data_IF_977046464785
#
_entry.id   IF_977046464785
#
_cell.length_a   1.000
_cell.length_b   1.000
_cell.length_c   1.000
_cell.angle_alpha   90.00
_cell.angle_beta   90.00
_cell.angle_gamma   90.00
#
_symmetry.space_group_name_H-M   'P 1'
#
loop_
_entity.id
_entity.type
_entity.pdbx_description
1 polymer ?
#
# COMPACT_ATOMS: atom_id res chain seq x y z
N UNK A 1 -3.55 -14.75 21.48
CA UNK A 1 -2.42 -14.59 21.52
C UNK A 1 -2.03 -13.97 20.08
N UNK A 2 -1.48 -12.51 19.34
CA UNK A 2 -1.19 -11.94 18.68
C UNK A 2 0.08 -13.33 18.00
N UNK A 3 0.66 -13.51 17.34
CA UNK A 3 1.31 -14.24 16.81
C UNK A 3 2.78 -13.43 16.41
N UNK A 4 3.65 -13.93 16.92
CA UNK A 4 4.69 -13.01 17.51
C UNK A 4 5.66 -12.82 16.65
N UNK A 5 5.55 -13.03 15.18
CA UNK A 5 6.26 -12.54 14.28
C UNK A 5 5.27 -11.89 13.10
N UNK A 6 4.93 -11.02 13.31
CA UNK A 6 4.23 -9.73 12.04
C UNK A 6 4.87 -8.43 11.90
N UNK A 7 6.38 -8.95 11.49
CA UNK A 7 7.10 -7.72 11.12
C UNK A 7 6.36 -6.73 9.97
N UNK A 8 6.07 -5.48 10.24
CA UNK A 8 5.56 -4.39 9.30
C UNK A 8 6.73 -3.55 9.58
N UNK A 9 6.83 -2.88 8.36
CA UNK A 9 8.28 -1.96 8.26
C UNK A 9 7.60 -0.57 7.34
N UNK A 10 8.20 0.40 8.34
CA UNK A 10 7.27 1.84 7.60
C UNK A 10 8.57 2.91 6.67
N UNK A 11 8.12 2.99 5.80
CA UNK A 11 9.05 4.15 5.08
C UNK A 11 8.29 5.59 5.00
N UNK A 12 8.85 6.45 5.73
CA UNK A 12 8.53 7.98 6.11
C UNK A 12 9.34 8.74 5.79
N UNK A 13 9.14 9.73 5.30
CA UNK A 13 9.68 10.96 4.56
C UNK A 13 9.16 11.73 3.72
N UNK A 14 9.78 13.09 3.29
CA UNK A 14 8.76 13.62 2.42
C UNK A 14 8.59 13.20 1.11
N UNK A 15 7.83 14.42 0.17
CA UNK A 15 7.51 13.65 -1.28
C UNK A 15 9.02 14.08 -1.91
N UNK A 16 8.84 13.29 -2.94
CA UNK A 16 9.97 12.88 -4.13
C UNK A 16 11.46 12.51 -3.67
N UNK A 17 11.61 12.25 -2.21
CA UNK A 17 12.79 11.47 -1.60
C UNK A 17 13.04 10.45 -2.10
N UNK A 18 12.17 9.58 -3.18
CA UNK A 18 12.38 7.93 -3.82
C UNK A 18 11.79 7.11 -2.78
N UNK A 19 10.82 6.93 -2.03
CA UNK A 19 10.35 6.37 -0.81
C UNK A 19 9.77 5.36 -1.86
N UNK A 20 9.05 5.07 -2.56
CA UNK A 20 7.90 4.73 -3.79
C UNK A 20 9.28 3.60 -4.54
N UNK A 21 10.25 4.13 -4.86
CA UNK A 21 11.47 2.96 -5.42
C UNK A 21 11.98 2.39 -4.44
N UNK A 22 12.30 2.99 -3.36
CA UNK A 22 12.83 1.81 -2.21
C UNK A 22 12.03 1.09 -1.93
N UNK A 23 10.70 1.01 -1.77
CA UNK A 23 9.85 0.14 -1.99
C UNK A 23 9.38 -1.25 -2.62
N UNK A 24 9.68 -0.59 -3.50
CA UNK A 24 9.74 -1.34 -5.07
C UNK A 24 11.06 -2.22 -5.11
N UNK A 25 11.94 -1.57 -4.61
CA UNK A 25 13.01 -2.49 -4.41
C UNK A 25 12.93 -3.30 -3.46
N UNK A 26 12.61 -3.38 -2.64
CA UNK A 26 12.50 -4.06 -1.34
C UNK A 26 11.49 -5.21 -1.85
N UNK A 27 10.45 -5.03 -2.30
CA UNK A 27 9.66 -5.86 -2.82
C UNK A 27 10.00 -6.93 -4.07
N UNK A 28 11.24 -6.51 -5.10
CA UNK A 28 11.41 -7.57 -6.05
C UNK A 28 12.31 -8.36 -4.79
N UNK A 29 13.18 -8.22 -4.03
CA UNK A 29 13.81 -8.92 -3.42
C UNK A 29 13.46 -9.95 -2.44
N UNK A 30 12.25 -9.17 -1.64
CA UNK A 30 11.48 -10.41 -0.57
C UNK A 30 10.23 -10.08 -0.56
N UNK A 31 9.65 -11.36 -0.16
CA UNK A 31 8.08 -11.63 -0.54
C UNK A 31 6.82 -10.58 0.38
N UNK A 32 7.49 -8.95 0.25
CA UNK A 32 6.49 -8.01 0.86
C UNK A 32 5.60 -7.44 -0.42
N UNK A 33 4.23 -7.03 0.45
CA UNK A 33 3.15 -6.73 -0.24
C UNK A 33 3.34 -5.24 -0.10
N UNK A 34 2.53 -3.81 -0.61
CA UNK A 34 2.96 -2.51 0.10
C UNK A 34 1.51 -2.10 -0.15
N UNK A 35 1.65 -1.56 1.48
CA UNK A 35 0.34 -0.40 1.31
C UNK A 35 0.54 0.93 1.70
N UNK A 36 -0.16 2.16 0.60
CA UNK A 36 0.33 2.84 0.12
C UNK A 36 -0.31 3.63 1.82
N UNK A 37 0.42 4.70 2.09
CA UNK A 37 0.47 5.88 2.98
C UNK A 37 0.05 7.02 2.82
N UNK A 38 0.03 7.12 1.42
CA UNK A 38 -0.68 8.51 0.65
C UNK A 38 -2.17 8.59 0.68
N UNK A 39 -3.12 9.59 1.29
CA UNK A 39 -3.91 10.13 1.12
C UNK A 39 -4.59 10.78 -0.14
N UNK A 40 -3.54 11.04 -1.39
CA UNK A 40 -4.12 11.89 -3.05
C UNK A 40 -4.08 10.25 -3.41
N UNK A 41 -2.92 9.27 -3.12
CA UNK A 41 -2.88 8.08 -4.18
C UNK A 41 -4.32 7.09 -3.80
N UNK A 42 -5.49 7.11 -3.25
CA UNK A 42 -6.54 6.70 -2.88
C UNK A 42 -7.72 7.11 -4.02
N UNK A 43 -7.41 8.12 -4.49
CA UNK A 43 -8.41 8.16 -5.63
C UNK A 43 -8.26 7.97 -6.54
N UNK A 44 -9.54 7.19 -7.64
CA UNK A 44 -9.31 6.71 -9.09
C UNK A 44 -8.87 7.86 -9.80
N UNK A 45 -8.38 7.59 -11.20
CA UNK A 45 -8.22 8.38 -12.26
C UNK A 45 -7.55 9.48 -12.10
N UNK A 46 -7.14 10.06 -10.63
CA UNK A 46 -6.10 11.34 -10.36
C UNK A 46 -4.32 10.46 -10.22
N UNK A 47 -4.16 10.64 -11.76
CA UNK A 47 -2.64 10.01 -11.47
C UNK A 47 -1.62 11.03 -11.84
N UNK A 48 -1.64 12.04 -12.85
CA UNK A 48 -0.22 13.13 -12.64
C UNK A 48 -0.21 13.79 -11.29
N UNK A 49 -1.45 14.32 -10.98
CA UNK A 49 -1.37 14.93 -10.12
C UNK A 49 -1.14 14.30 -8.72
N UNK A 50 -0.86 12.88 -8.53
CA UNK A 50 -0.74 12.03 -7.32
C UNK A 50 0.96 11.38 -7.23
N UNK A 51 1.13 11.51 -8.50
CA UNK A 51 2.47 11.26 -8.20
C UNK A 51 2.64 9.61 -8.51
N UNK A 52 1.20 8.67 -9.01
CA UNK A 52 0.76 7.47 -8.60
C UNK A 52 1.88 6.37 -9.52
N UNK A 53 2.67 5.59 -9.32
CA UNK A 53 3.39 4.71 -9.85
C UNK A 53 2.03 4.16 -11.30
N UNK A 54 3.10 3.93 -12.35
CA UNK A 54 2.16 3.56 -13.53
C UNK A 54 1.35 2.19 -13.67
N UNK A 55 0.71 1.53 -14.44
CA UNK A 55 -0.01 0.48 -14.47
C UNK A 55 0.72 -0.74 -14.77
N UNK A 56 2.16 -0.42 -14.93
CA UNK A 56 2.90 -1.68 -15.53
C UNK A 56 3.44 -1.84 -13.51
N UNK A 57 4.03 -0.59 -13.05
CA UNK A 57 4.32 -0.98 -12.03
C UNK A 57 3.24 -1.38 -10.95
N UNK A 58 2.06 -0.70 -10.83
CA UNK A 58 0.72 -1.53 -10.32
C UNK A 58 0.77 -2.81 -10.66
N UNK A 59 0.29 -3.66 -11.66
CA UNK A 59 0.43 -4.72 -12.40
C UNK A 59 1.14 -5.55 -11.91
N UNK A 60 2.74 -5.31 -11.84
CA UNK A 60 4.36 -6.56 -11.54
C UNK A 60 3.92 -6.57 -9.97
N UNK A 61 3.74 -5.40 -9.31
CA UNK A 61 4.01 -5.32 -7.55
C UNK A 61 2.45 -5.01 -6.91
N UNK A 62 2.08 -5.95 -5.88
CA UNK A 62 0.95 -5.42 -5.51
C UNK A 62 0.94 -4.29 -4.47
N UNK A 63 0.09 -3.17 -4.52
CA UNK A 63 -0.15 -1.99 -3.45
C UNK A 63 -1.52 -1.70 -3.16
N UNK A 64 -1.65 -2.14 -2.10
CA UNK A 64 -3.27 -2.12 -1.45
C UNK A 64 -3.31 -0.01 -1.23
N UNK A 65 -4.84 0.08 -1.17
CA UNK A 65 -5.41 1.62 -1.01
C UNK A 65 -4.35 2.56 -1.93
N UNK A 66 -4.74 2.05 -3.24
CA UNK A 66 -4.29 2.83 -4.29
C UNK A 66 -6.07 2.83 -5.83
N UNK A 67 -6.60 3.84 -5.49
CA UNK A 67 -7.15 3.73 -6.76
C UNK A 67 -8.58 2.56 -5.99
N UNK A 68 -9.13 3.08 -4.78
CA UNK A 68 -9.71 2.09 -4.09
C UNK A 68 -11.40 3.28 -3.85
N UNK A 69 -11.21 4.40 -3.88
CA UNK A 69 -12.31 5.22 -4.05
C UNK A 69 -12.85 6.25 -5.61
N UNK A 70 -13.61 6.55 -6.06
CA UNK A 70 -14.03 7.48 -6.86
C UNK A 70 -13.57 8.98 -6.33
N UNK A 71 -13.17 9.89 -6.85
CA UNK A 71 -13.05 11.61 -6.68
C UNK A 71 -14.14 11.95 -6.00
N UNK A 72 -15.05 11.79 -6.03
CA UNK A 72 -16.35 12.80 -5.79
C UNK A 72 -17.04 11.66 -4.59
N UNK A 73 -15.87 10.84 -3.80
CA UNK A 73 -16.74 9.82 -2.80
C UNK A 73 -15.57 10.79 -1.27
N UNK A 74 -16.21 11.08 -0.41
CA UNK A 74 -15.78 11.13 0.78
C UNK A 74 -14.89 10.25 1.24
N UNK A 75 -13.79 10.63 2.25
CA UNK A 75 -12.86 9.13 2.78
C UNK A 75 -12.42 10.33 3.96
N UNK A 76 -12.14 9.30 4.68
CA UNK A 76 -11.52 10.03 6.37
C UNK A 76 -10.63 8.97 6.93
N UNK A 77 -10.01 9.16 7.97
CA UNK A 77 -9.08 8.43 8.62
C UNK A 77 -9.83 7.46 9.38
N UNK A 78 -10.34 7.41 9.72
CA UNK A 78 -11.43 6.40 10.01
C UNK A 78 -11.29 5.12 9.37
N UNK A 79 -12.04 5.47 8.07
CA UNK A 79 -11.83 4.74 7.09
C UNK A 79 -11.00 3.71 6.60
N UNK A 80 -9.89 5.22 6.34
CA UNK A 80 -8.33 4.38 6.56
C UNK A 80 -7.79 3.96 7.32
N UNK A 81 -7.77 4.09 8.36
CA UNK A 81 -7.32 2.61 9.52
C UNK A 81 -7.94 1.40 9.17
N UNK A 82 -9.01 1.40 8.71
CA UNK A 82 -9.87 -0.02 8.73
C UNK A 82 -9.70 -0.35 7.51
N UNK A 83 -8.93 0.08 6.56
CA UNK A 83 -8.90 -0.35 5.15
C UNK A 83 -7.33 -0.97 5.16
N UNK A 84 -6.26 -0.16 6.28
CA UNK A 84 -4.97 -0.77 6.59
C UNK A 84 -5.21 -1.79 7.09
N UNK A 85 -6.45 -1.77 8.41
CA UNK A 85 -6.21 -3.54 9.26
C UNK A 85 -7.01 -4.78 8.36
N UNK A 86 -7.31 -4.11 7.70
CA UNK A 86 -8.09 -5.19 6.43
C UNK A 86 -6.96 -5.12 5.40
N UNK A 87 -6.30 -4.44 4.90
CA UNK A 87 -5.10 -4.95 4.01
C UNK A 87 -3.80 -5.97 4.90
N UNK A 88 -3.76 -5.77 6.09
CA UNK A 88 -2.48 -6.35 6.63
C UNK A 88 -3.33 -7.85 7.13
N UNK A 89 -4.72 -7.84 7.75
CA UNK A 89 -4.95 -8.99 8.15
C UNK A 89 -4.99 -10.09 6.53
N UNK A 90 -5.48 -9.18 5.72
CA UNK A 90 -5.30 -10.33 3.94
C UNK A 90 -3.62 -10.96 4.03
N UNK A 91 -2.93 -9.52 3.89
CA UNK A 91 -1.34 -9.96 4.08
C UNK A 91 -0.63 -11.63 4.76
N UNK A 92 -1.30 -11.27 5.94
CA UNK A 92 -1.00 -12.18 7.13
C UNK A 92 -1.48 -13.60 6.81
N UNK A 93 -2.68 -13.56 6.30
CA UNK A 93 -3.70 -14.59 5.97
C UNK A 93 -3.13 -15.40 5.19
N UNK A 94 -3.01 -14.92 3.62
CA UNK A 94 -2.12 -15.40 2.84
C UNK A 94 -0.79 -16.14 3.36
N UNK A 95 0.18 -15.62 4.00
CA UNK A 95 1.40 -15.95 4.75
C UNK A 95 1.20 -17.33 4.96
N UNK A 96 0.17 -17.71 6.01
CA UNK A 96 -0.51 -19.08 6.27
C UNK A 96 -0.76 -20.57 6.03
N UNK A 97 -1.20 -19.70 4.50
CA UNK A 97 -1.16 -21.15 3.71
C UNK A 97 0.10 -21.66 3.13
N UNK A 98 0.84 -20.87 2.48
CA UNK A 98 2.43 -20.88 2.09
C UNK A 98 3.58 -21.66 2.76
N UNK A 99 3.10 -22.40 3.68
CA UNK A 99 4.22 -23.26 4.57
C UNK A 99 3.59 -24.47 5.18
#
# INVERSE_FOLDING_TARGET
>A
MLNKDRNIYTIIGPTAIGKSKIAIDLVEKYPFEIISLDSSMIFREMNIGTDKPDSRILSKYKHHLIDIINPNESYNVFQYCKDIDIAIKEIFKIKKFLY
#
